data_IF_785449202229
#
_entry.id   IF_785449202229
#
_cell.length_a   1.000
_cell.length_b   1.000
_cell.length_c   1.000
_cell.angle_alpha   90.00
_cell.angle_beta   90.00
_cell.angle_gamma   90.00
#
_symmetry.space_group_name_H-M   'P 1'
#
loop_
_entity.id
_entity.type
_entity.pdbx_description
1 polymer ?
#
# COMPACT_ATOMS: atom_id res chain seq x y z
N UNK A 1 -20.31 -28.73 -8.75
CA UNK A 1 -21.11 -27.54 -8.85
C UNK A 1 -20.91 -26.78 -7.58
N UNK A 2 -21.08 -27.92 -6.10
CA UNK A 2 -20.98 -26.85 -4.53
C UNK A 2 -19.24 -25.91 -4.97
N UNK A 3 -18.63 -26.80 -4.81
CA UNK A 3 -16.94 -26.70 -4.58
C UNK A 3 -16.84 -25.28 -5.62
N UNK A 4 -17.31 -24.90 -6.76
CA UNK A 4 -17.16 -23.55 -7.16
C UNK A 4 -18.17 -22.38 -6.92
N UNK A 5 -19.49 -22.90 -6.35
CA UNK A 5 -19.75 -21.66 -5.85
C UNK A 5 -18.94 -21.16 -4.18
N UNK A 6 -18.60 -21.82 -3.59
CA UNK A 6 -17.65 -21.55 -2.56
C UNK A 6 -16.93 -20.77 -2.88
N UNK A 7 -15.83 -21.26 -3.70
CA UNK A 7 -14.23 -20.80 -4.20
C UNK A 7 -14.99 -19.39 -4.96
N UNK A 8 -15.64 -19.32 -5.39
CA UNK A 8 -16.49 -17.80 -5.37
C UNK A 8 -17.42 -17.00 -4.65
N UNK A 9 -17.60 -17.46 -3.49
CA UNK A 9 -17.89 -16.93 -2.54
C UNK A 9 -16.47 -16.27 -1.82
N UNK A 10 -15.98 -17.25 -1.77
CA UNK A 10 -14.45 -16.96 -0.97
C UNK A 10 -13.47 -15.53 -1.50
N UNK A 11 -13.55 -16.10 -2.86
CA UNK A 11 -12.86 -15.43 -4.12
C UNK A 11 -13.50 -13.94 -3.84
N UNK A 12 -14.91 -13.37 -3.57
CA UNK A 12 -15.55 -12.68 -3.68
C UNK A 12 -15.14 -11.64 -2.76
N UNK A 13 -15.23 -12.18 -1.19
CA UNK A 13 -15.31 -11.76 -0.09
C UNK A 13 -13.94 -11.76 0.28
N UNK A 14 -12.88 -11.94 -0.42
CA UNK A 14 -11.08 -11.23 -0.04
C UNK A 14 -10.94 -10.82 -1.06
N UNK A 15 -11.23 -10.40 -2.26
CA UNK A 15 -11.33 -9.68 -3.00
C UNK A 15 -11.95 -8.08 -2.61
N UNK A 16 -13.07 -8.09 -2.00
CA UNK A 16 -13.78 -6.68 -1.25
C UNK A 16 -12.65 -6.48 -0.36
N UNK A 17 -12.38 -7.72 0.42
CA UNK A 17 -11.58 -7.01 1.81
C UNK A 17 -10.16 -6.50 1.27
N UNK A 18 -9.68 -6.80 0.32
CA UNK A 18 -8.49 -6.48 0.09
C UNK A 18 -8.71 -5.06 -1.16
N UNK A 19 -9.66 -5.06 -1.39
CA UNK A 19 -9.94 -3.57 -2.40
C UNK A 19 -9.98 -2.62 -1.29
N UNK A 20 -10.84 -2.84 -0.27
CA UNK A 20 -11.44 -1.65 0.69
C UNK A 20 -9.76 -1.56 1.70
N UNK A 21 -9.17 -2.31 1.62
CA UNK A 21 -8.15 -2.20 2.71
C UNK A 21 -6.84 -0.73 1.70
N UNK A 22 -6.79 -1.54 0.26
CA UNK A 22 -6.02 -0.37 -0.68
C UNK A 22 -6.35 0.34 -0.81
N UNK A 23 -7.72 0.74 -0.59
CA UNK A 23 -8.54 2.42 -0.84
C UNK A 23 -8.49 3.21 0.83
N UNK A 24 -8.48 2.10 1.54
CA UNK A 24 -8.19 2.83 3.00
C UNK A 24 -7.06 3.07 3.00
N UNK A 25 -5.70 2.34 2.68
CA UNK A 25 -4.49 2.75 2.52
C UNK A 25 -4.13 4.20 2.13
N UNK A 26 -4.83 3.96 0.92
CA UNK A 26 -4.17 5.25 0.07
C UNK A 26 -4.74 6.39 0.52
N UNK A 27 -6.05 6.37 1.07
CA UNK A 27 -6.60 8.03 1.85
C UNK A 27 -5.89 8.04 3.00
N UNK A 28 -5.80 7.20 3.64
CA UNK A 28 -5.21 7.02 4.84
C UNK A 28 -3.62 7.55 4.91
N UNK A 29 -2.66 7.87 4.27
CA UNK A 29 -1.24 7.86 3.59
C UNK A 29 -1.93 9.03 3.42
N UNK A 30 -2.95 9.79 3.14
CA UNK A 30 -3.38 11.42 2.81
C UNK A 30 -2.15 11.12 0.78
N UNK A 31 -1.70 10.53 0.34
CA UNK A 31 -1.47 10.78 -0.96
C UNK A 31 -2.00 11.33 -2.19
N UNK A 32 -3.19 10.96 -2.17
CA UNK A 32 -4.25 11.60 -2.87
C UNK A 32 -4.61 13.33 -2.70
N UNK A 33 -5.11 13.44 -1.41
CA UNK A 33 -5.10 15.00 -1.37
C UNK A 33 -3.89 16.00 -1.22
N UNK A 34 -2.65 15.36 -0.94
CA UNK A 34 -1.26 15.86 -0.68
C UNK A 34 -0.91 16.44 -2.32
N UNK A 35 -1.50 15.30 -3.28
CA UNK A 35 -1.06 16.03 -4.89
C UNK A 35 -2.29 16.62 -5.19
N UNK A 36 -3.35 16.93 -4.90
CA UNK A 36 -4.25 17.35 -5.12
C UNK A 36 -4.31 19.03 -4.61
N UNK A 37 -3.43 19.59 -3.61
CA UNK A 37 -2.76 20.44 -2.76
C UNK A 37 -1.71 21.09 -3.48
N UNK A 38 -0.68 20.27 -4.58
CA UNK A 38 0.25 20.67 -4.91
C UNK A 38 -0.43 21.19 -6.02
N UNK A 39 -1.03 20.43 -6.97
CA UNK A 39 -1.61 20.98 -8.59
C UNK A 39 -2.83 22.07 -8.23
N UNK A 40 -2.90 22.77 -6.96
CA UNK A 40 -4.19 23.76 -6.05
C UNK A 40 -5.39 23.16 -6.95
N UNK A 41 -5.61 21.77 -6.95
CA UNK A 41 -6.85 21.46 -7.40
C UNK A 41 -7.47 20.36 -6.77
N UNK A 42 -7.35 20.72 -5.05
CA UNK A 42 -8.00 20.28 -4.25
C UNK A 42 -9.81 20.25 -4.30
N UNK A 43 -10.98 20.87 -5.76
CA UNK A 43 -11.69 20.12 -5.98
C UNK A 43 -12.14 19.38 -6.85
N UNK A 44 -10.84 18.69 -7.74
CA UNK A 44 -11.39 17.68 -8.14
C UNK A 44 -10.44 16.21 -7.74
N UNK A 45 -10.61 15.88 -5.95
CA UNK A 45 -10.25 14.95 -5.60
C UNK A 45 -10.62 13.58 -5.89
N UNK A 46 -11.88 13.46 -5.99
CA UNK A 46 -13.01 12.34 -6.84
C UNK A 46 -12.19 12.09 -8.14
N UNK A 47 -11.36 12.78 -8.66
CA UNK A 47 -11.27 12.57 -10.73
C UNK A 47 -9.74 11.69 -10.04
N UNK A 48 -8.78 12.03 -9.18
CA UNK A 48 -7.40 11.71 -8.68
C UNK A 48 -7.83 10.20 -8.37
N UNK A 49 -8.85 10.05 -7.03
CA UNK A 49 -9.21 8.36 -6.92
C UNK A 49 -9.28 7.56 -7.77
N UNK A 50 -10.40 8.00 -8.97
CA UNK A 50 -11.01 7.32 -10.22
C UNK A 50 -10.14 6.88 -10.99
N UNK A 51 -8.86 7.87 -11.34
CA UNK A 51 -8.11 7.67 -12.40
C UNK A 51 -7.00 6.41 -11.65
N UNK A 52 -6.61 6.81 -10.20
CA UNK A 52 -5.97 5.50 -9.21
C UNK A 52 -6.59 4.15 -9.32
N UNK A 53 -8.14 4.31 -9.40
CA UNK A 53 -8.93 2.89 -9.63
C UNK A 53 -8.70 1.94 -10.81
N UNK A 54 -9.08 2.79 -11.62
CA UNK A 54 -9.01 2.55 -13.16
C UNK A 54 -7.83 2.11 -12.99
N UNK A 55 -6.58 2.89 -12.86
CA UNK A 55 -4.74 2.45 -12.66
C UNK A 55 -4.69 0.67 -12.60
N UNK A 56 -5.59 0.80 -11.40
CA UNK A 56 -5.47 -0.93 -10.51
C UNK A 56 -6.09 -1.32 -11.16
N UNK A 57 -7.36 -1.58 -11.88
CA UNK A 57 -8.33 -2.45 -12.68
C UNK A 57 -7.24 -3.15 -13.84
N UNK A 58 -6.94 -1.77 -14.89
CA UNK A 58 -5.88 -2.01 -15.97
C UNK A 58 -4.96 -2.65 -15.60
N UNK A 59 -4.18 -2.03 -14.43
CA UNK A 59 -3.16 -3.28 -13.84
C UNK A 59 -3.22 -4.31 -13.55
N UNK A 60 -4.61 -4.69 -12.81
CA UNK A 60 -4.50 -6.13 -12.20
C UNK A 60 -4.78 -6.95 -13.46
N UNK A 61 -5.84 -6.76 -14.85
CA UNK A 61 -5.71 -7.05 -15.76
C UNK A 61 -4.82 -7.31 -16.80
N UNK A 62 -4.00 -6.82 -16.82
CA UNK A 62 -2.63 -6.62 -17.63
C UNK A 62 -1.75 -8.01 -16.53
N UNK A 63 -1.82 -7.95 -15.48
CA UNK A 63 -0.99 -8.81 -14.44
C UNK A 63 -1.87 -10.09 -14.25
N UNK A 64 -2.94 -10.18 -14.41
CA UNK A 64 -3.87 -11.74 -13.80
C UNK A 64 -3.97 -12.02 -15.64
N UNK A 65 -3.63 -11.80 -16.57
CA UNK A 65 -3.95 -12.59 -18.00
C UNK A 65 -2.69 -12.58 -18.65
N UNK A 66 -1.42 -11.87 -17.76
CA UNK A 66 -0.18 -12.00 -18.27
C UNK A 66 -0.14 -11.65 -19.81
N UNK A 67 -0.92 -10.34 -20.03
CA UNK A 67 -0.57 -9.79 -21.44
C UNK A 67 0.75 -9.10 -21.77
N UNK A 68 1.35 -9.44 -22.56
CA UNK A 68 2.59 -9.19 -23.62
C UNK A 68 2.34 -7.84 -23.76
N UNK A 69 2.48 -6.68 -23.27
CA UNK A 69 2.45 -5.15 -23.70
C UNK A 69 4.17 -4.84 -24.29
N UNK A 70 3.46 -4.98 -25.96
CA UNK A 70 5.03 -5.02 -26.60
C UNK A 70 5.23 -3.16 -26.83
N UNK A 71 5.55 -2.68 -25.60
CA UNK A 71 5.57 -1.21 -25.34
C UNK A 71 7.74 -1.41 -26.07
N UNK A 72 8.20 -0.57 -26.93
CA UNK A 72 9.23 -0.47 -27.19
C UNK A 72 10.26 0.04 -25.79
N UNK A 73 11.41 0.25 -26.21
CA UNK A 73 12.39 1.38 -25.51
C UNK A 73 11.78 2.07 -24.81
N UNK A 74 10.89 3.39 -25.58
CA UNK A 74 10.51 4.56 -25.02
C UNK A 74 9.34 3.88 -24.36
N UNK A 75 8.21 3.30 -24.21
CA UNK A 75 7.17 2.93 -23.06
C UNK A 75 7.59 2.32 -21.83
N UNK A 76 8.84 1.18 -21.85
CA UNK A 76 9.63 1.22 -20.77
C UNK A 76 10.06 2.14 -20.47
N UNK A 77 10.66 3.23 -20.58
CA UNK A 77 11.08 4.08 -20.21
C UNK A 77 10.07 5.25 -19.13
N UNK A 78 8.95 5.06 -20.16
CA UNK A 78 8.14 6.35 -19.53
C UNK A 78 7.09 5.30 -18.29
N UNK A 79 7.42 3.61 -18.38
CA UNK A 79 6.75 3.27 -17.35
C UNK A 79 7.64 3.31 -16.04
N UNK A 80 9.17 3.03 -16.28
CA UNK A 80 10.04 3.48 -15.60
C UNK A 80 9.71 4.78 -14.89
N UNK A 81 9.72 5.02 -15.52
CA UNK A 81 9.48 6.84 -14.88
C UNK A 81 8.22 6.94 -13.74
N UNK A 82 7.33 6.53 -14.61
CA UNK A 82 5.90 6.82 -13.94
C UNK A 82 6.38 5.68 -12.81
N UNK A 83 6.62 4.70 -12.52
CA UNK A 83 6.67 3.90 -11.51
C UNK A 83 8.24 4.44 -10.54
N UNK A 84 9.04 5.12 -10.97
CA UNK A 84 9.96 5.77 -9.81
C UNK A 84 9.02 6.35 -9.26
N UNK A 85 8.15 7.75 -9.75
CA UNK A 85 7.60 8.47 -9.45
C UNK A 85 6.35 7.86 -8.36
N UNK A 86 5.50 6.94 -8.43
CA UNK A 86 4.79 6.50 -8.02
C UNK A 86 5.50 5.66 -6.34
N UNK A 87 6.58 5.48 -6.77
CA UNK A 87 7.41 4.61 -5.31
C UNK A 87 7.79 5.99 -4.06
N UNK A 88 8.66 7.06 -5.33
CA UNK A 88 8.81 8.18 -4.23
C UNK A 88 7.39 8.35 -3.54
N UNK A 89 6.28 9.01 -4.07
CA UNK A 89 5.47 9.11 -3.35
C UNK A 89 4.80 8.32 -2.05
N UNK A 90 5.14 6.81 -2.78
CA UNK A 90 4.66 5.93 -1.13
C UNK A 90 5.65 5.90 -0.35
N UNK A 91 6.98 6.65 -0.85
CA UNK A 91 8.06 6.55 -0.09
C UNK A 91 8.04 7.82 1.37
N UNK A 92 7.35 9.12 0.35
CA UNK A 92 7.15 10.45 0.95
C UNK A 92 5.80 9.85 2.27
N UNK A 93 4.84 9.58 1.95
CA UNK A 93 3.67 9.27 3.10
C UNK A 93 3.84 8.43 3.67
N UNK A 94 4.53 7.52 3.75
CA UNK A 94 5.00 6.67 4.26
C UNK A 94 6.20 7.35 5.61
N UNK A 95 6.75 8.06 5.34
CA UNK A 95 7.87 8.81 6.30
C UNK A 95 6.52 9.70 7.09
N UNK A 96 5.96 10.47 6.14
CA UNK A 96 4.82 11.46 7.26
C UNK A 96 4.64 10.77 8.09
N UNK A 97 4.03 9.55 7.87
CA UNK A 97 3.12 8.76 8.77
C UNK A 97 4.07 8.07 9.93
N UNK A 98 5.29 8.03 9.56
CA UNK A 98 6.36 7.13 10.85
C UNK A 98 6.56 8.73 11.92
N UNK A 99 6.78 9.95 11.31
CA UNK A 99 6.67 11.13 12.11
C UNK A 99 5.72 11.69 12.95
N UNK A 100 4.55 10.81 12.59
CA UNK A 100 3.18 11.12 12.90
C UNK A 100 3.32 10.17 14.34
N UNK A 101 3.81 9.20 14.21
CA UNK A 101 3.65 8.06 15.25
C UNK A 101 4.25 8.22 16.87
N UNK A 102 5.39 8.56 16.56
CA UNK A 102 5.84 9.67 18.43
C UNK A 102 5.06 10.52 18.42
N UNK A 103 4.85 11.43 17.94
CA UNK A 103 3.67 12.31 18.49
C UNK A 103 2.43 11.82 19.18
N UNK A 104 1.93 10.69 18.08
CA UNK A 104 0.51 10.23 18.37
C UNK A 104 1.10 9.06 20.38
N UNK A 105 1.97 8.82 19.90
CA UNK A 105 2.42 8.10 20.99
C UNK A 105 2.83 9.13 22.28
N UNK A 106 3.17 10.29 22.14
CA UNK A 106 2.93 10.96 23.50
C UNK A 106 1.91 11.71 23.72
N UNK A 107 0.63 11.70 22.82
CA UNK A 107 -0.36 12.02 23.18
C UNK A 107 -1.07 10.87 23.81
N UNK A 108 -1.22 10.05 23.82
CA UNK A 108 -1.41 8.70 24.66
C UNK A 108 -1.14 8.60 25.64
N UNK A 109 -0.07 9.71 26.37
CA UNK A 109 0.37 9.47 27.54
C UNK A 109 1.49 8.51 27.45
N UNK A 110 2.50 7.45 26.58
CA UNK A 110 3.10 6.85 26.73
C UNK A 110 4.58 7.62 26.56
N UNK A 111 4.71 8.51 27.76
CA UNK A 111 5.80 9.10 27.97
C UNK A 111 7.03 8.22 28.46
N UNK A 112 7.49 7.40 28.54
CA UNK A 112 8.61 6.22 29.00
C UNK A 112 8.43 4.66 28.16
N UNK A 113 7.51 4.59 27.26
CA UNK A 113 7.81 3.23 26.90
C UNK A 113 7.68 3.06 25.23
N UNK A 114 7.89 4.20 24.30
CA UNK A 114 8.18 3.65 23.32
C UNK A 114 9.53 3.48 23.24
N UNK A 115 10.76 3.56 23.77
CA UNK A 115 11.70 2.76 23.65
C UNK A 115 11.65 1.19 23.86
N UNK A 116 10.74 0.81 25.16
CA UNK A 116 10.58 -0.50 25.48
C UNK A 116 10.09 -1.24 23.94
N UNK A 117 8.52 -0.51 23.45
CA UNK A 117 7.94 -0.76 22.47
C UNK A 117 8.73 -1.31 21.47
N UNK A 118 9.85 -0.54 20.64
CA UNK A 118 10.99 -0.51 19.82
C UNK A 118 11.85 -1.73 20.54
N UNK A 119 12.01 -2.36 21.33
CA UNK A 119 13.09 -2.78 22.27
C UNK A 119 12.14 -4.75 21.76
N UNK A 120 10.73 -4.39 22.25
CA UNK A 120 9.93 -5.45 22.24
C UNK A 120 9.67 -6.00 20.80
N UNK A 121 9.58 -5.20 20.19
CA UNK A 121 9.49 -5.47 18.29
C UNK A 121 10.74 -5.92 17.80
N UNK A 122 12.37 -5.28 18.51
CA UNK A 122 12.87 -5.81 18.06
C UNK A 122 13.44 -7.37 18.30
N UNK A 123 12.84 -7.47 19.78
CA UNK A 123 13.13 -8.99 20.29
C UNK A 123 12.72 -9.81 19.49
N UNK A 124 10.87 -9.42 19.08
CA UNK A 124 9.75 -10.59 18.38
C UNK A 124 10.43 -10.48 16.88
N UNK A 125 11.37 -9.34 16.54
CA UNK A 125 11.67 -10.13 14.73
C UNK A 125 12.94 -10.99 14.94
N UNK A 126 13.94 -10.51 15.86
CA UNK A 126 14.76 -11.59 16.12
C UNK A 126 14.50 -13.24 16.75
N UNK A 127 13.78 -13.13 17.29
CA UNK A 127 12.92 -14.51 18.07
C UNK A 127 12.07 -15.04 16.95
N UNK A 128 11.49 -14.25 16.27
CA UNK A 128 10.77 -14.83 14.61
C UNK A 128 12.05 -15.31 13.93
N UNK A 129 13.33 -14.92 13.76
CA UNK A 129 14.18 -14.98 12.85
C UNK A 129 15.12 -15.96 13.30
N UNK A 130 15.26 -16.26 14.54
CA UNK A 130 16.07 -17.39 15.26
C UNK A 130 14.70 -18.65 14.92
N UNK A 131 13.44 -18.62 14.80
CA UNK A 131 12.72 -19.76 15.00
C UNK A 131 12.67 -20.15 13.18
N UNK A 132 12.68 -19.24 12.48
CA UNK A 132 12.96 -19.29 11.37
C UNK A 132 13.78 -20.25 10.54
N UNK A 133 14.93 -19.88 11.41
CA UNK A 133 16.16 -20.96 11.12
C UNK A 133 16.06 -22.00 11.52
N UNK A 134 15.32 -22.41 13.49
CA UNK A 134 15.60 -23.75 13.65
C UNK A 134 14.13 -24.46 12.84
N UNK A 135 13.23 -24.12 12.12
CA UNK A 135 12.20 -24.74 11.73
C UNK A 135 12.41 -25.05 9.80
N UNK A 136 13.05 -24.39 9.51
CA UNK A 136 13.35 -24.61 8.10
C UNK A 136 12.37 -24.58 7.28
N UNK A 137 11.70 -23.56 7.70
CA UNK A 137 10.34 -23.08 6.73
C UNK A 137 11.25 -22.33 6.09
#
# INVERSE_FOLDING_TARGET
MGWTILLAISGFSAGTVVAGGIFALIVGLKIVPRFAGFTHTAHHMMLYESCIVWGGIVGNIVNVFQIPLYCGAAGLLLFGLVGGIYVGAWAMALAEIVDTIPIFSRRLGLKGGLGILVVLMALGRSIGGILHFYMRW
#
